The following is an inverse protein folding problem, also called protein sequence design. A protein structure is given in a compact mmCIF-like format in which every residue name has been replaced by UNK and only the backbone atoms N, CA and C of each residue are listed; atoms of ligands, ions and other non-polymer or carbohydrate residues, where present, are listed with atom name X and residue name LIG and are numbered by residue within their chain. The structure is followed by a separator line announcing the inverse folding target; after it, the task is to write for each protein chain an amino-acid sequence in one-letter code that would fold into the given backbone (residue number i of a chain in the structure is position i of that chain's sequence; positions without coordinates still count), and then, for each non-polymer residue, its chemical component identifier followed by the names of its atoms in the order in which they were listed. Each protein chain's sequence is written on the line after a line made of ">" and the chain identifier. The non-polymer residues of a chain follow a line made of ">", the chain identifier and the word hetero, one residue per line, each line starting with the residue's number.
data_IF_717458384625
#
_entry.id   IF_717458384625
#
_cell.length_a   1.000
_cell.length_b   1.000
_cell.length_c   1.000
_cell.angle_alpha   90.00
_cell.angle_beta   90.00
_cell.angle_gamma   90.00
#
_symmetry.space_group_name_H-M   'P 1'
#
loop_
_entity.id
_entity.type
_entity.pdbx_description
1 polymer ?
#
# COMPACT_ATOMS: atom_id res chain seq x y z
N UNK A 1 70.97 -23.06 -2.40
CA UNK A 1 71.49 -22.57 -0.79
C UNK A 1 70.56 -22.68 0.47
N UNK A 2 69.68 -23.66 0.60
CA UNK A 2 68.60 -23.34 1.38
C UNK A 2 68.60 -23.24 2.95
N UNK A 3 67.93 -22.14 3.05
CA UNK A 3 68.12 -21.65 4.83
C UNK A 3 67.15 -22.45 5.22
N UNK A 4 67.03 -23.73 6.43
CA UNK A 4 66.03 -24.48 6.94
C UNK A 4 66.26 -23.59 8.18
N UNK A 5 64.55 -22.89 9.02
CA UNK A 5 65.03 -22.57 9.33
C UNK A 5 65.16 -23.55 10.75
N UNK A 6 65.80 -22.56 12.01
CA UNK A 6 66.22 -23.29 13.31
C UNK A 6 65.33 -23.69 14.11
N UNK A 7 65.33 -25.11 14.94
CA UNK A 7 64.24 -25.67 15.79
C UNK A 7 63.90 -24.26 16.93
N UNK A 8 64.41 -23.78 17.25
CA UNK A 8 64.09 -22.65 18.13
C UNK A 8 63.09 -21.69 17.65
N UNK A 9 63.49 -21.15 16.39
CA UNK A 9 62.45 -20.10 15.18
C UNK A 9 60.94 -20.59 15.37
N UNK A 10 60.98 -22.15 15.16
CA UNK A 10 59.73 -23.53 14.52
C UNK A 10 59.13 -23.45 16.45
N UNK A 11 59.77 -23.25 17.41
CA UNK A 11 59.52 -23.31 18.51
C UNK A 11 58.59 -22.07 19.25
N UNK A 12 59.11 -20.94 18.60
CA UNK A 12 58.73 -19.58 19.07
C UNK A 12 57.57 -19.18 18.17
N UNK A 13 57.27 -19.24 17.28
CA UNK A 13 56.05 -19.36 15.90
C UNK A 13 54.87 -20.24 16.69
N UNK A 14 55.23 -21.83 17.16
CA UNK A 14 54.28 -22.51 18.30
C UNK A 14 53.52 -22.03 18.93
N UNK A 15 54.24 -21.15 19.96
CA UNK A 15 53.78 -20.43 21.10
C UNK A 15 53.14 -19.11 20.63
N UNK A 16 53.58 -18.39 19.98
CA UNK A 16 52.79 -17.29 19.43
C UNK A 16 51.26 -17.55 18.84
N UNK A 17 51.24 -18.88 18.46
CA UNK A 17 49.79 -19.34 17.28
C UNK A 17 49.44 -20.16 18.51
N UNK A 18 49.35 -20.55 20.08
CA UNK A 18 49.05 -21.02 21.03
C UNK A 18 48.48 -19.72 21.87
N UNK A 19 49.48 -18.71 21.79
CA UNK A 19 48.68 -17.65 22.67
C UNK A 19 47.97 -16.45 21.96
N UNK A 20 48.12 -16.65 20.42
CA UNK A 20 46.61 -15.80 19.44
C UNK A 20 45.62 -16.59 19.86
N UNK A 21 45.43 -17.74 19.63
CA UNK A 21 44.23 -18.63 19.90
C UNK A 21 43.64 -18.97 21.28
N UNK A 22 44.53 -19.00 22.26
CA UNK A 22 43.75 -18.55 23.85
C UNK A 22 43.34 -16.82 23.98
N UNK A 23 43.96 -15.76 23.35
CA UNK A 23 43.33 -14.42 23.13
C UNK A 23 42.13 -14.43 22.85
N UNK A 24 42.13 -15.54 21.69
CA UNK A 24 40.65 -15.07 20.78
C UNK A 24 39.35 -16.00 21.56
N UNK A 25 39.80 -17.14 22.30
CA UNK A 25 39.19 -18.00 22.83
C UNK A 25 38.75 -17.19 24.44
N UNK A 26 39.66 -16.38 25.05
CA UNK A 26 39.07 -15.34 25.90
C UNK A 26 37.75 -13.70 25.06
N UNK A 27 38.31 -13.38 24.29
CA UNK A 27 37.66 -12.18 23.71
C UNK A 27 36.18 -13.07 23.23
N UNK A 28 36.48 -14.67 22.71
CA UNK A 28 34.88 -15.28 22.56
C UNK A 28 34.35 -15.57 24.27
N UNK A 29 34.36 -15.54 24.81
CA UNK A 29 33.94 -15.93 26.06
C UNK A 29 33.44 -14.47 26.80
N UNK A 30 33.89 -13.85 26.83
CA UNK A 30 33.79 -12.32 27.13
C UNK A 30 33.03 -11.56 26.26
N UNK A 31 33.14 -12.41 24.87
CA UNK A 31 31.76 -11.69 24.12
C UNK A 31 30.60 -12.33 24.22
N UNK A 32 30.34 -13.39 24.50
CA UNK A 32 29.00 -14.26 25.50
C UNK A 32 28.71 -13.96 26.14
N UNK A 33 29.39 -12.53 27.49
CA UNK A 33 28.60 -12.50 28.37
C UNK A 33 28.00 -11.47 28.63
N UNK A 34 28.37 -10.56 26.95
CA UNK A 34 27.88 -9.29 26.79
C UNK A 34 26.31 -9.23 26.32
N UNK A 35 26.00 -9.96 26.60
CA UNK A 35 24.17 -10.71 25.81
C UNK A 35 23.80 -10.54 27.55
N UNK A 36 24.16 -9.76 28.34
CA UNK A 36 23.00 -9.75 29.32
C UNK A 36 21.60 -9.30 29.37
N UNK A 37 20.34 -9.46 29.52
CA UNK A 37 19.29 -9.73 29.22
C UNK A 37 18.88 -8.38 29.57
N UNK A 38 18.60 -7.86 28.51
CA UNK A 38 17.87 -6.94 28.35
C UNK A 38 17.05 -6.48 29.73
N UNK A 39 17.10 -5.98 30.99
CA UNK A 39 16.32 -5.64 31.84
C UNK A 39 14.45 -5.64 31.25
N UNK A 40 14.06 -7.14 31.73
CA UNK A 40 12.69 -7.50 31.52
C UNK A 40 12.17 -6.10 31.98
N UNK A 41 11.14 -4.97 31.22
CA UNK A 41 10.99 -3.94 31.64
C UNK A 41 9.59 -4.80 32.38
N UNK A 42 9.52 -4.17 33.32
CA UNK A 42 8.30 -4.64 34.25
C UNK A 42 7.07 -4.17 33.15
N UNK A 43 5.95 -4.74 32.70
CA UNK A 43 4.93 -4.66 32.11
C UNK A 43 4.21 -3.15 33.38
N UNK A 44 4.16 -2.11 32.96
CA UNK A 44 3.54 -1.13 33.39
C UNK A 44 2.27 -2.15 34.25
N UNK A 45 1.79 -1.93 35.75
CA UNK A 45 0.74 -2.03 35.78
C UNK A 45 0.09 -1.66 35.00
N UNK A 46 -1.14 -2.57 34.62
CA UNK A 46 -2.00 -2.48 34.06
C UNK A 46 -2.87 -1.42 34.56
N UNK A 47 -2.75 -0.12 33.76
CA UNK A 47 -3.60 1.23 33.99
C UNK A 47 -4.38 0.76 33.25
N UNK A 48 -5.56 -0.19 33.89
CA UNK A 48 -6.75 -0.52 33.30
C UNK A 48 -7.55 1.03 34.49
N UNK A 49 -6.98 2.30 33.58
CA UNK A 49 -7.63 3.62 33.27
C UNK A 49 -9.14 3.31 32.99
N UNK A 50 -9.87 2.75 33.31
CA UNK A 50 -11.12 2.68 34.02
C UNK A 50 -10.78 4.19 35.01
N UNK A 51 -10.33 4.97 34.41
CA UNK A 51 -11.20 5.99 35.32
C UNK A 51 -12.35 6.09 34.73
N UNK A 52 -13.24 5.82 35.34
CA UNK A 52 -14.51 6.53 35.19
C UNK A 52 -14.31 8.02 34.54
N UNK A 53 -13.71 7.93 33.39
CA UNK A 53 -14.09 9.67 32.30
C UNK A 53 -15.63 9.40 32.79
N UNK A 54 -15.94 10.57 33.99
CA UNK A 54 -17.52 10.98 34.34
C UNK A 54 -17.13 11.54 32.74
N UNK A 55 -18.30 11.58 31.91
CA UNK A 55 -18.52 12.15 30.44
C UNK A 55 -18.78 14.01 31.01
N UNK A 56 -18.10 14.66 31.22
CA UNK A 56 -18.77 15.78 31.61
C UNK A 56 -19.55 16.46 30.66
N UNK A 57 -20.57 16.35 31.50
CA UNK A 57 -22.17 16.62 30.49
C UNK A 57 -22.31 17.80 29.96
N UNK A 58 -21.44 18.88 30.65
CA UNK A 58 -21.23 19.89 30.15
C UNK A 58 -20.53 20.49 28.74
N UNK A 59 -19.60 19.61 28.41
CA UNK A 59 -18.93 19.66 27.45
C UNK A 59 -20.04 19.03 26.40
N UNK A 60 -20.08 17.68 26.51
CA UNK A 60 -21.41 17.13 25.94
C UNK A 60 -22.32 17.59 25.21
N UNK A 61 -23.50 18.21 25.73
CA UNK A 61 -24.29 19.30 25.77
C UNK A 61 -23.68 20.59 24.87
N UNK A 62 -22.38 20.96 24.81
CA UNK A 62 -22.03 21.94 24.02
C UNK A 62 -21.99 21.79 22.85
N UNK A 63 -21.12 19.99 22.66
CA UNK A 63 -21.15 19.78 21.17
C UNK A 63 -22.09 18.74 20.58
N UNK A 64 -23.61 18.52 21.25
CA UNK A 64 -24.59 17.75 21.41
C UNK A 64 -24.74 18.55 19.50
N UNK A 65 -25.27 19.56 19.16
CA UNK A 65 -26.07 19.91 18.46
C UNK A 65 -24.89 20.04 16.48
N UNK A 66 -23.65 19.71 17.26
CA UNK A 66 -22.73 19.73 16.57
C UNK A 66 -22.60 18.44 15.84
N UNK A 67 -22.60 17.62 16.80
CA UNK A 67 -22.47 15.64 16.41
C UNK A 67 -23.54 15.63 15.70
N UNK A 68 -24.93 16.20 15.79
CA UNK A 68 -26.46 15.52 15.79
C UNK A 68 -26.34 15.78 13.95
N UNK A 69 -25.85 17.46 14.07
CA UNK A 69 -26.18 17.84 12.74
C UNK A 69 -25.18 17.02 11.58
N UNK A 70 -23.92 16.56 12.26
CA UNK A 70 -22.87 15.89 11.67
C UNK A 70 -23.81 14.20 11.46
N UNK A 71 -24.11 14.05 12.32
CA UNK A 71 -24.52 12.19 11.96
C UNK A 71 -25.76 12.13 11.23
N UNK A 72 -26.23 13.42 11.11
CA UNK A 72 -27.80 13.67 9.84
C UNK A 72 -26.76 13.44 8.78
N UNK A 73 -26.11 14.53 8.27
CA UNK A 73 -25.33 14.45 7.14
C UNK A 73 -24.42 13.15 6.71
N UNK A 74 -23.65 12.71 7.87
CA UNK A 74 -23.54 11.30 7.46
C UNK A 74 -24.31 9.64 7.01
N UNK A 75 -25.70 10.31 7.97
CA UNK A 75 -26.06 9.19 8.03
C UNK A 75 -27.22 9.05 6.66
N UNK A 76 -27.21 10.19 5.68
CA UNK A 76 -28.11 10.15 4.47
C UNK A 76 -27.74 9.58 3.02
N UNK A 77 -28.85 8.77 3.11
CA UNK A 77 -28.67 7.79 1.81
C UNK A 77 -28.28 8.32 0.31
N UNK A 78 -27.31 7.82 -0.22
CA UNK A 78 -26.87 8.75 -1.26
C UNK A 78 -27.22 7.43 -2.46
N UNK A 79 -27.55 6.48 -2.13
CA UNK A 79 -27.71 5.00 -3.19
C UNK A 79 -27.82 3.59 -2.66
N UNK A 80 -28.02 2.76 -3.48
CA UNK A 80 -28.72 1.43 -3.03
C UNK A 80 -27.67 0.10 -3.46
N UNK A 81 -27.54 -0.48 -3.11
CA UNK A 81 -26.85 -1.70 -3.60
C UNK A 81 -27.59 -3.05 -3.34
N UNK A 82 -27.65 -3.84 -4.49
CA UNK A 82 -29.02 -5.35 -4.64
C UNK A 82 -27.43 -6.22 -3.72
N UNK A 83 -26.54 -6.24 -3.45
CA UNK A 83 -25.43 -7.53 -2.85
C UNK A 83 -24.44 -6.22 -2.15
N UNK A 84 -23.83 -7.18 -1.22
CA UNK A 84 -22.41 -6.21 -0.92
C UNK A 84 -21.06 -6.22 -1.46
N UNK A 85 -20.60 -5.43 -1.36
CA UNK A 85 -18.95 -5.77 -2.14
C UNK A 85 -17.93 -5.62 -0.84
N UNK A 86 -16.97 -6.46 -1.50
CA UNK A 86 -15.93 -6.68 -0.30
C UNK A 86 -14.59 -6.60 -1.49
N UNK A 87 -13.52 -5.85 -0.92
CA UNK A 87 -11.94 -6.18 -1.35
C UNK A 87 -11.49 -7.26 -1.25
N UNK A 88 -10.86 -7.59 -2.24
CA UNK A 88 -10.73 -8.69 -2.36
C UNK A 88 -9.12 -9.42 -3.37
N UNK A 89 -8.75 -10.57 -3.45
CA UNK A 89 -7.36 -10.65 -3.96
C UNK A 89 -7.41 -11.79 -4.58
N UNK A 90 -7.35 -12.08 -6.05
CA UNK A 90 -6.46 -11.06 -7.02
C UNK A 90 -8.08 -9.99 -7.53
N UNK A 91 -8.94 -10.41 -7.11
CA UNK A 91 -10.24 -9.84 -7.84
C UNK A 91 -11.46 -10.02 -6.85
N UNK A 92 -12.06 -8.88 -6.60
CA UNK A 92 -12.98 -8.12 -5.61
C UNK A 92 -14.40 -7.66 -6.33
N UNK A 93 -15.00 -7.73 -6.06
CA UNK A 93 -16.42 -6.76 -6.70
C UNK A 93 -16.31 -5.67 -6.12
N UNK A 94 -15.94 -4.95 -4.71
CA UNK A 94 -15.67 -3.89 -4.72
C UNK A 94 -14.18 -3.53 -5.50
N UNK A 95 -13.26 -3.51 -5.64
CA UNK A 95 -11.98 -3.57 -6.29
C UNK A 95 -12.49 -2.79 -7.95
N UNK A 96 -13.34 -3.51 -8.68
CA UNK A 96 -13.85 -3.60 -9.84
C UNK A 96 -14.90 -2.16 -9.83
N UNK A 97 -15.69 -1.61 -8.97
CA UNK A 97 -16.79 -0.90 -8.45
C UNK A 97 -15.79 0.35 -8.29
N UNK A 98 -15.40 0.28 -7.44
CA UNK A 98 -14.05 1.59 -7.61
C UNK A 98 -13.50 2.20 -8.59
N UNK A 99 -12.92 1.36 -8.80
CA UNK A 99 -11.69 1.42 -10.65
C UNK A 99 -12.63 1.40 -11.73
N UNK A 100 -13.72 0.94 -11.61
CA UNK A 100 -15.00 1.76 -12.81
C UNK A 100 -15.51 2.78 -12.35
N UNK A 101 -15.74 3.35 -11.79
CA UNK A 101 -16.31 4.55 -11.50
C UNK A 101 -15.18 5.54 -11.75
N UNK A 102 -13.98 5.65 -10.46
CA UNK A 102 -12.81 6.27 -11.26
C UNK A 102 -12.91 6.39 -12.73
N UNK A 103 -12.30 5.66 -13.60
CA UNK A 103 -12.31 5.45 -15.19
C UNK A 103 -13.23 6.19 -15.83
N UNK A 104 -14.51 6.28 -15.28
CA UNK A 104 -15.47 6.90 -15.93
C UNK A 104 -15.34 8.54 -15.82
N UNK A 105 -15.24 8.94 -14.75
CA UNK A 105 -14.89 10.36 -13.91
C UNK A 105 -13.43 10.58 -14.66
N UNK A 106 -12.86 10.15 -15.02
CA UNK A 106 -10.64 10.16 -15.41
C UNK A 106 -11.92 10.73 -17.15
N UNK A 107 -12.53 9.67 -17.77
CA UNK A 107 -12.60 9.40 -19.20
C UNK A 107 -13.63 11.40 -18.79
N UNK A 108 -14.45 11.22 -18.40
CA UNK A 108 -15.53 12.74 -18.32
C UNK A 108 -14.30 13.76 -18.16
N UNK A 109 -13.63 14.00 -17.40
CA UNK A 109 -12.22 14.79 -17.01
C UNK A 109 -11.81 15.29 -18.39
N UNK A 110 -10.85 14.21 -19.13
CA UNK A 110 -10.08 14.52 -20.31
C UNK A 110 -11.26 14.14 -21.36
N UNK A 111 -12.27 14.23 -21.85
CA UNK A 111 -13.17 14.63 -22.71
C UNK A 111 -12.31 13.72 -24.53
N UNK A 112 -11.21 14.62 -24.27
CA UNK A 112 -10.51 14.64 -25.89
C UNK A 112 -9.19 13.63 -26.07
N UNK A 113 -8.81 12.84 -24.58
CA UNK A 113 -8.01 11.85 -24.30
C UNK A 113 -9.23 11.04 -23.89
N UNK A 114 -8.52 9.47 -24.47
CA UNK A 114 -9.09 8.32 -24.02
C UNK A 114 -8.16 8.10 -23.24
N UNK A 115 -8.74 7.27 -21.66
CA UNK A 115 -8.24 7.20 -20.67
C UNK A 115 -8.17 5.74 -21.21
N UNK A 116 -7.41 4.76 -20.95
CA UNK A 116 -7.07 3.38 -21.51
C UNK A 116 -7.30 2.52 -20.21
N UNK A 117 -6.88 2.83 -19.39
CA UNK A 117 -7.07 1.75 -17.68
C UNK A 117 -7.32 2.53 -16.40
N UNK A 118 -7.76 2.12 -15.20
CA UNK A 118 -7.72 2.60 -14.17
C UNK A 118 -6.44 1.77 -13.07
N UNK A 119 -5.96 2.06 -12.51
CA UNK A 119 -5.09 0.98 -11.50
C UNK A 119 -4.98 2.01 -10.06
N UNK A 120 -6.02 1.43 -9.24
CA UNK A 120 -5.64 1.94 -8.10
C UNK A 120 -5.06 0.85 -6.62
N UNK A 121 -4.46 1.07 -5.87
CA UNK A 121 -4.04 0.43 -4.89
C UNK A 121 -5.40 -0.58 -3.63
N UNK A 122 -5.75 -1.63 -3.57
CA UNK A 122 -6.45 -2.31 -2.46
C UNK A 122 -6.22 -1.96 -1.21
N UNK A 123 -5.10 -1.09 -0.95
CA UNK A 123 -4.85 -0.79 0.44
C UNK A 123 -5.57 0.44 0.70
N UNK A 124 -6.18 1.40 -0.34
CA UNK A 124 -6.86 2.39 -0.19
C UNK A 124 -8.50 2.24 0.10
N UNK A 125 -9.11 0.67 0.09
CA UNK A 125 -10.24 0.07 0.29
C UNK A 125 -10.28 -0.23 1.65
N UNK A 126 -11.15 0.15 2.83
CA UNK A 126 -10.43 -0.09 3.84
C UNK A 126 -11.78 -1.08 4.63
N UNK A 127 -13.03 -1.03 4.14
CA UNK A 127 -14.16 -2.15 4.74
C UNK A 127 -15.18 -2.22 3.26
N UNK A 128 -16.11 -2.85 3.26
CA UNK A 128 -16.50 -3.45 2.99
C UNK A 128 -18.05 -2.30 2.52
N UNK A 129 -18.09 -2.31 1.16
CA UNK A 129 -20.00 -1.68 0.84
C UNK A 129 -21.10 -2.67 1.35
N UNK A 130 -21.97 -2.10 2.23
CA UNK A 130 -23.11 -2.98 2.66
C UNK A 130 -23.60 -3.18 1.60
N UNK A 131 -25.03 -4.33 1.59
CA UNK A 131 -26.13 -4.62 0.98
C UNK A 131 -26.96 -3.55 1.28
N UNK A 132 -27.98 -3.38 0.56
CA UNK A 132 -29.26 -2.25 0.89
C UNK A 132 -28.52 -0.67 0.71
N UNK A 133 -29.24 -0.15 1.85
CA UNK A 133 -29.41 1.58 1.37
C UNK A 133 -27.60 1.76 1.76
N UNK A 134 -26.86 2.19 0.40
CA UNK A 134 -25.67 3.00 1.15
C UNK A 134 -25.72 4.71 1.71
N UNK A 135 -25.08 4.50 2.34
CA UNK A 135 -24.88 6.10 3.16
C UNK A 135 -23.79 6.81 3.21
N UNK A 136 -23.44 7.64 3.56
CA UNK A 136 -22.46 8.86 3.31
C UNK A 136 -21.54 8.10 4.06
N UNK A 137 -21.63 8.12 5.57
CA UNK A 137 -20.65 7.88 6.43
C UNK A 137 -19.89 6.44 5.64
N UNK A 138 -20.38 5.55 4.90
CA UNK A 138 -20.04 4.46 4.13
C UNK A 138 -18.55 4.16 3.64
N UNK A 139 -19.08 5.60 2.66
CA UNK A 139 -17.80 5.81 1.55
C UNK A 139 -17.13 6.25 2.51
N UNK A 140 -16.96 7.27 3.40
CA UNK A 140 -15.98 7.99 4.10
C UNK A 140 -15.08 6.76 4.84
N UNK A 141 -15.92 5.21 5.05
CA UNK A 141 -15.36 3.91 6.03
C UNK A 141 -14.65 3.49 4.79
N UNK A 142 -15.16 3.42 3.69
CA UNK A 142 -13.93 2.56 2.64
C UNK A 142 -13.09 3.20 2.41
N UNK A 143 -13.18 4.37 2.08
CA UNK A 143 -11.91 5.52 1.73
C UNK A 143 -11.53 6.81 2.35
N UNK A 144 -11.09 6.30 3.31
CA UNK A 144 -10.95 7.46 4.44
C UNK A 144 -9.56 7.87 4.28
N UNK A 145 -9.02 8.41 2.97
CA UNK A 145 -8.00 9.13 2.47
C UNK A 145 -8.38 10.21 1.68
N UNK A 146 -7.75 11.01 1.79
CA UNK A 146 -7.74 12.53 0.98
C UNK A 146 -7.07 11.97 -0.55
N UNK A 147 -6.77 10.84 -1.26
CA UNK A 147 -6.58 10.99 -2.45
C UNK A 147 -7.47 11.29 -3.34
N UNK A 148 -6.52 12.10 -4.52
CA UNK A 148 -7.06 13.19 -5.38
C UNK A 148 -6.43 11.93 -6.62
N UNK A 149 -7.64 12.22 -7.73
CA UNK A 149 -7.34 11.42 -8.91
C UNK A 149 -6.29 12.24 -9.50
N UNK A 150 -5.57 11.15 -10.50
CA UNK A 150 -4.71 11.88 -11.16
C UNK A 150 -4.91 10.97 -12.38
N UNK A 151 -4.33 11.62 -13.37
CA UNK A 151 -4.21 11.10 -15.06
C UNK A 151 -2.44 11.32 -15.35
N UNK A 152 -2.35 9.77 -15.89
CA UNK A 152 -0.60 9.59 -16.19
C UNK A 152 -0.94 8.81 -17.57
N UNK A 153 0.44 9.25 -18.62
CA UNK A 153 0.68 9.20 -19.48
C UNK A 153 2.14 7.90 -19.34
N UNK A 154 1.72 6.91 -19.85
CA UNK A 154 2.58 6.03 -19.02
C UNK A 154 3.37 5.20 -20.15
N UNK A 155 4.61 4.94 -20.53
CA UNK A 155 5.01 3.95 -21.96
C UNK A 155 4.64 3.21 -21.77
N UNK A 156 4.83 1.87 -22.79
CA UNK A 156 4.41 0.50 -22.69
C UNK A 156 5.38 -0.23 -21.98
N UNK A 157 6.46 0.15 -21.88
CA UNK A 157 7.54 -0.52 -20.62
C UNK A 157 7.30 -0.07 -18.97
N UNK A 158 6.75 0.77 -18.78
CA UNK A 158 5.99 1.46 -17.27
C UNK A 158 4.67 0.71 -17.37
N UNK A 159 3.94 0.52 -18.57
CA UNK A 159 2.76 -0.40 -18.36
C UNK A 159 2.99 -2.01 -18.13
N UNK A 160 4.24 -2.59 -18.45
CA UNK A 160 4.29 -4.09 -18.74
C UNK A 160 4.83 -4.13 -17.16
N UNK A 161 5.54 -3.06 -16.45
CA UNK A 161 6.10 -2.37 -15.26
C UNK A 161 5.17 -2.72 -14.73
N UNK A 162 4.26 -2.38 -14.36
CA UNK A 162 2.71 -1.96 -13.68
C UNK A 162 1.88 -3.21 -13.30
N UNK A 163 1.98 -4.15 -14.83
CA UNK A 163 1.09 -5.02 -14.78
C UNK A 163 1.95 -6.47 -13.70
N UNK A 164 3.92 -6.39 -14.20
CA UNK A 164 4.15 -7.61 -13.63
C UNK A 164 3.56 -6.74 -12.26
N UNK A 165 3.97 -6.02 -11.52
CA UNK A 165 3.99 -5.62 -10.28
C UNK A 165 2.64 -6.19 -9.87
N UNK A 166 1.36 -5.83 -10.17
CA UNK A 166 0.27 -6.15 -10.16
C UNK A 166 -0.09 -7.47 -9.75
N UNK A 167 0.93 -8.23 -10.89
CA UNK A 167 0.59 -9.88 -10.64
C UNK A 167 1.50 -10.24 -9.46
N UNK A 168 2.77 -9.64 -8.92
CA UNK A 168 3.23 -9.92 -7.50
C UNK A 168 2.87 -9.65 -6.14
N UNK A 169 2.27 -8.68 -6.42
CA UNK A 169 0.79 -8.07 -5.03
C UNK A 169 -0.41 -9.05 -5.28
N UNK A 170 -0.51 -10.25 -6.62
CA UNK A 170 -2.04 -11.08 -6.45
C UNK A 170 -3.11 -9.98 -6.88
N UNK A 171 -2.90 -8.61 -7.47
CA UNK A 171 -3.90 -7.92 -7.65
C UNK A 171 -4.10 -6.36 -7.42
N UNK A 172 -4.94 -5.59 -8.07
CA UNK A 172 -5.48 -4.51 -7.36
C UNK A 172 -6.18 -3.94 -8.03
N UNK A 173 -6.86 -2.97 -7.32
CA UNK A 173 -8.38 -2.55 -7.63
C UNK A 173 -7.63 -1.72 -9.43
N UNK A 174 -8.31 -2.83 -10.77
CA UNK A 174 -8.13 -1.97 -11.79
C UNK A 174 -9.79 -2.46 -13.03
N UNK A 175 -9.56 -1.15 -13.74
CA UNK A 175 -10.61 -1.29 -14.83
C UNK A 175 -10.25 -1.02 -16.47
N UNK A 176 -10.56 -1.11 -16.93
CA UNK A 176 -10.04 -0.86 -18.64
C UNK A 176 -8.98 -1.98 -18.90
N UNK A 177 -8.86 -2.86 -18.03
CA UNK A 177 -7.63 -4.07 -18.58
C UNK A 177 -8.02 -5.22 -17.77
N UNK A 178 -7.39 -6.22 -18.52
CA UNK A 178 -7.64 -7.95 -17.93
C UNK A 178 -5.93 -8.36 -18.13
N UNK A 179 -6.09 -8.85 -16.84
CA UNK A 179 -4.68 -9.66 -16.75
C UNK A 179 -4.98 -11.43 -16.56
N UNK A 180 -4.23 -12.16 -16.96
CA UNK A 180 -4.11 -13.76 -16.66
C UNK A 180 -3.12 -13.47 -15.85
N UNK A 181 -3.14 -13.29 -14.56
CA UNK A 181 -1.70 -13.35 -13.43
C UNK A 181 -1.39 -15.08 -13.56
N UNK A 182 -0.15 -15.27 -13.27
CA UNK A 182 1.01 -16.69 -13.24
C UNK A 182 1.70 -16.58 -11.94
N UNK A 183 2.30 -17.17 -11.27
CA UNK A 183 3.11 -17.37 -9.97
C UNK A 183 4.57 -16.12 -10.56
N UNK A 184 5.08 -16.07 -11.69
CA UNK A 184 5.79 -15.48 -12.35
C UNK A 184 5.32 -14.20 -12.68
N UNK A 185 4.30 -13.39 -12.97
CA UNK A 185 3.66 -12.46 -13.39
C UNK A 185 2.50 -13.00 -13.93
N UNK A 186 2.39 -12.33 -15.28
CA UNK A 186 0.91 -12.36 -16.31
C UNK A 186 1.55 -13.33 -17.09
N UNK A 187 0.53 -13.89 -17.69
CA UNK A 187 0.60 -14.32 -19.00
C UNK A 187 -0.13 -13.86 -20.53
N UNK A 188 -1.14 -13.52 -20.09
CA UNK A 188 -1.68 -12.26 -20.68
C UNK A 188 -2.68 -11.15 -20.52
N UNK A 189 -2.58 -10.06 -21.24
CA UNK A 189 -2.77 -8.92 -21.27
C UNK A 189 -3.67 -8.19 -22.46
N UNK A 190 -4.70 -7.00 -22.04
CA UNK A 190 -5.63 -6.50 -22.41
C UNK A 190 -5.97 -5.18 -22.14
N UNK A 191 -5.64 -4.12 -23.06
CA UNK A 191 -5.87 -2.90 -22.41
C UNK A 191 -6.53 -2.18 -23.12
N UNK A 192 -8.29 -1.77 -22.53
CA UNK A 192 -9.09 -1.32 -23.34
C UNK A 192 -10.04 -1.85 -24.58
N UNK A 193 -9.72 -3.33 -24.36
CA UNK A 193 -10.57 -4.69 -25.09
C UNK A 193 -9.21 -4.62 -26.24
N UNK A 194 -8.25 -4.50 -26.28
CA UNK A 194 -6.96 -4.96 -27.12
C UNK A 194 -6.15 -5.37 -26.59
N UNK A 195 -5.36 -6.36 -27.04
CA UNK A 195 -4.21 -7.23 -26.84
C UNK A 195 -3.12 -5.90 -26.35
N UNK A 196 -2.52 -5.94 -25.22
CA UNK A 196 -1.48 -4.74 -24.81
C UNK A 196 -0.03 -4.97 -25.97
N UNK A 197 0.63 -3.51 -25.97
CA UNK A 197 1.56 -3.49 -27.13
C UNK A 197 2.66 -2.65 -26.45
N UNK A 198 3.58 -3.45 -26.31
CA UNK A 198 4.62 -2.50 -25.85
C UNK A 198 5.66 -1.26 -26.12
N UNK A 199 4.94 -1.08 -27.51
CA UNK A 199 5.39 -0.04 -27.91
C UNK A 199 4.18 1.63 -28.13
N UNK A 200 3.32 0.96 -27.31
CA UNK A 200 2.53 1.66 -27.73
C UNK A 200 2.46 3.09 -25.98
N UNK A 201 1.76 4.09 -25.96
CA UNK A 201 1.92 4.56 -24.72
C UNK A 201 0.80 4.34 -24.24
N UNK A 202 0.07 4.93 -22.85
CA UNK A 202 -1.13 4.99 -22.30
C UNK A 202 -1.64 6.00 -21.52
N UNK A 203 -2.89 6.37 -21.73
CA UNK A 203 -2.95 7.10 -20.51
C UNK A 203 -3.99 6.33 -19.44
N UNK A 204 -3.76 6.71 -18.26
CA UNK A 204 -4.56 5.69 -16.81
C UNK A 204 -4.58 6.43 -15.75
N UNK A 205 -5.99 6.21 -15.23
CA UNK A 205 -6.01 6.88 -13.94
C UNK A 205 -5.68 6.21 -12.89
N UNK A 206 -5.44 6.89 -12.13
CA UNK A 206 -4.48 6.29 -10.49
C UNK A 206 -4.43 7.39 -9.33
N UNK A 207 -4.43 7.52 -8.17
CA UNK A 207 -4.22 8.05 -6.67
C UNK A 207 -3.23 9.20 -7.03
N UNK A 208 -3.16 9.83 -6.31
CA UNK A 208 -1.85 10.92 -6.38
C UNK A 208 -0.69 9.87 -5.46
N UNK A 209 -0.87 9.29 -4.55
CA UNK A 209 -0.35 8.40 -3.78
C UNK A 209 0.41 7.15 -4.57
N UNK A 210 -0.22 6.51 -5.13
CA UNK A 210 0.24 5.53 -6.38
C UNK A 210 0.94 6.19 -7.37
N UNK A 211 1.06 7.29 -7.84
CA UNK A 211 1.56 8.42 -8.82
C UNK A 211 2.65 8.68 -8.16
N UNK A 212 3.38 8.64 -7.09
CA UNK A 212 4.07 9.21 -6.47
C UNK A 212 5.20 8.00 -6.00
N UNK A 213 4.35 6.91 -6.88
CA UNK A 213 5.26 5.59 -5.98
C UNK A 213 5.02 4.71 -5.42
N UNK A 214 3.46 4.97 -4.54
CA UNK A 214 3.12 4.29 -3.37
C UNK A 214 3.14 2.83 -3.92
N UNK A 215 2.74 2.03 -2.51
CA UNK A 215 2.90 0.54 -2.80
C UNK A 215 3.65 -0.05 -3.37
N UNK A 216 4.67 0.69 -3.46
CA UNK A 216 6.07 -0.23 -4.66
C UNK A 216 5.63 0.35 -6.08
N UNK A 217 4.78 1.03 -6.51
CA UNK A 217 4.35 1.17 -8.10
C UNK A 217 5.78 2.49 -8.64
N UNK A 218 6.79 2.16 -8.09
CA UNK A 218 7.68 2.93 -8.65
C UNK A 218 8.41 3.37 -10.00
N UNK A 219 7.30 2.62 -11.27
CA UNK A 219 7.02 2.74 -12.46
C UNK A 219 6.04 4.39 -12.68
N UNK A 220 5.45 4.46 -11.97
CA UNK A 220 4.61 5.61 -12.25
C UNK A 220 5.23 6.95 -11.90
N UNK A 221 5.87 7.33 -11.19
CA UNK A 221 6.77 8.98 -11.14
C UNK A 221 7.28 9.15 -12.23
N UNK A 222 7.17 8.14 -13.35
CA UNK A 222 8.69 8.32 -14.50
C UNK A 222 7.71 8.18 -15.99
N UNK A 223 6.41 8.69 -14.91
CA UNK A 223 5.10 8.53 -16.77
C UNK A 223 5.72 10.06 -17.10
N UNK A 224 5.37 10.10 -18.64
CA UNK A 224 5.40 10.83 -19.68
C UNK A 224 4.96 12.21 -19.68
N UNK A 225 3.93 12.02 -19.30
CA UNK A 225 2.97 12.83 -19.09
C UNK A 225 1.73 12.75 -17.48
N UNK A 226 1.94 13.47 -16.86
CA UNK A 226 0.96 14.11 -15.29
C UNK A 226 -0.51 14.77 -15.50
N UNK A 227 -1.29 15.03 -15.23
CA UNK A 227 -2.25 15.69 -15.04
C UNK A 227 -3.21 15.22 -13.56
N UNK A 228 -2.93 16.48 -12.54
CA UNK A 228 -3.47 16.70 -11.06
C UNK A 228 -4.64 17.25 -11.28
N UNK A 229 -5.31 16.26 -11.37
CA UNK A 229 -7.14 17.13 -10.67
C UNK A 229 -7.62 17.65 -9.97
N UNK A 230 -7.59 17.80 -9.33
CA UNK A 230 -7.53 18.08 -7.58
C UNK A 230 -9.20 17.57 -7.24
N UNK A 231 -9.69 16.71 -8.12
CA UNK A 231 -10.50 15.57 -7.67
C UNK A 231 -10.29 14.72 -6.64
N UNK A 232 -11.08 14.52 -5.41
CA UNK A 232 -11.34 13.77 -4.43
C UNK A 232 -12.05 12.34 -4.93
N UNK A 233 -10.86 11.43 -4.38
CA UNK A 233 -11.52 10.18 -5.33
C UNK A 233 -12.41 9.50 -4.62
N UNK A 234 -12.76 9.92 -3.23
CA UNK A 234 -14.07 9.91 -2.36
C UNK A 234 -15.35 10.67 -2.83
N UNK A 235 -15.19 11.83 -3.14
CA UNK A 235 -16.76 12.47 -4.05
C UNK A 235 -16.59 11.96 -5.49
N UNK A 236 -16.25 11.29 -6.08
CA UNK A 236 -16.57 10.78 -7.29
C UNK A 236 -17.49 9.68 -7.46
N UNK A 237 -18.14 9.15 -5.83
CA UNK A 237 -18.86 8.64 -5.09
C UNK A 237 -20.08 8.99 -4.21
N UNK A 238 -19.83 10.28 -4.30
CA UNK A 238 -20.88 11.21 -3.21
C UNK A 238 -21.83 11.38 -4.48
N UNK A 239 -21.28 12.19 -5.47
CA UNK A 239 -22.00 12.90 -6.67
C UNK A 239 -22.97 11.77 -7.43
#
# INVERSE_FOLDING_TARGET
>A
MDILPTSKAISTIKGLFCAVRILYIVIMIFGLQACRTLPIVKPLPNLNNHALVTEDGGILSEFAPYRDSLNAALNQAIGYADTAFFAGSPNGNLNNLVADFVLQQAQEYLWDITIQACILNRGGLRTALPKDSIRLFHIYEIMPFENELVLLQISGSGMDSAMKHIAQLKGAAVSGMELTLTDSGYSTARIAGSPYDSRREYWIATNDYMAQGGDGFNMLPHALSRVDTGIKLRDIFIE
#
